data_IF_353219821362
#
_entry.id   IF_353219821362
#
_cell.length_a   1.000
_cell.length_b   1.000
_cell.length_c   1.000
_cell.angle_alpha   90.00
_cell.angle_beta   90.00
_cell.angle_gamma   90.00
#
_symmetry.space_group_name_H-M   'P 1'
#
loop_
_entity.id
_entity.type
_entity.pdbx_description
1 polymer ?
#
# COMPACT_ATOMS: atom_id res chain seq x y z
N UNK A 1 -33.85 -102.02 39.86
CA UNK A 1 -32.54 -102.25 39.74
C UNK A 1 -32.18 -100.11 39.53
N UNK A 2 -31.74 -99.71 39.95
CA UNK A 2 -31.13 -98.58 40.13
C UNK A 2 -30.87 -97.47 38.65
N UNK A 3 -31.09 -96.66 39.09
CA UNK A 3 -30.80 -95.56 38.06
C UNK A 3 -31.33 -94.01 38.31
N UNK A 4 -31.01 -93.22 39.32
CA UNK A 4 -30.54 -91.71 39.04
C UNK A 4 -31.54 -90.87 38.95
N UNK A 5 -32.43 -90.59 39.59
CA UNK A 5 -33.16 -89.26 38.80
C UNK A 5 -32.16 -87.86 39.48
N UNK A 6 -31.10 -87.21 38.87
CA UNK A 6 -30.26 -86.06 39.05
C UNK A 6 -31.39 -85.01 38.82
N UNK A 7 -31.59 -84.35 39.85
CA UNK A 7 -32.05 -83.02 39.98
C UNK A 7 -30.97 -82.00 39.35
N UNK A 8 -31.26 -82.03 38.06
CA UNK A 8 -30.83 -80.81 37.70
C UNK A 8 -31.29 -79.27 38.42
N UNK A 9 -30.78 -79.17 39.08
CA UNK A 9 -30.88 -77.45 39.80
C UNK A 9 -30.49 -76.41 38.79
N UNK A 10 -31.12 -76.18 37.97
CA UNK A 10 -30.87 -75.15 37.13
C UNK A 10 -30.24 -73.74 37.76
N UNK A 11 -29.04 -73.50 37.99
CA UNK A 11 -28.49 -72.71 38.75
C UNK A 11 -28.52 -71.33 37.17
N UNK A 12 -29.71 -70.34 37.73
CA UNK A 12 -29.67 -69.11 36.72
C UNK A 12 -28.57 -68.66 37.13
N UNK A 13 -27.46 -68.21 35.79
CA UNK A 13 -26.48 -67.74 35.60
C UNK A 13 -27.10 -66.05 35.83
N UNK A 14 -27.21 -65.64 36.56
CA UNK A 14 -27.44 -63.81 36.51
C UNK A 14 -27.36 -63.37 35.14
N UNK A 15 -27.93 -63.12 34.17
CA UNK A 15 -27.89 -62.73 33.31
C UNK A 15 -27.30 -61.52 33.56
N UNK A 16 -26.35 -61.26 33.48
CA UNK A 16 -25.18 -59.48 33.36
C UNK A 16 -25.86 -58.75 32.74
N UNK A 17 -27.02 -58.09 33.01
CA UNK A 17 -27.76 -57.04 32.70
C UNK A 17 -26.57 -56.11 31.57
N UNK A 18 -26.72 -56.23 30.51
CA UNK A 18 -25.97 -55.54 29.15
C UNK A 18 -26.30 -53.67 29.68
N UNK A 19 -25.71 -53.44 30.54
CA UNK A 19 -26.33 -51.78 30.89
C UNK A 19 -26.17 -51.14 29.63
N UNK A 20 -27.04 -51.24 29.25
CA UNK A 20 -27.50 -50.28 27.91
C UNK A 20 -26.40 -49.29 28.09
N UNK A 21 -25.57 -49.61 27.45
CA UNK A 21 -24.58 -48.21 27.38
C UNK A 21 -25.31 -47.29 26.59
N UNK A 22 -25.95 -46.19 27.20
CA UNK A 22 -26.50 -44.55 26.65
C UNK A 22 -25.53 -44.45 26.14
N UNK A 23 -25.37 -44.45 24.47
CA UNK A 23 -24.95 -44.05 23.65
C UNK A 23 -25.11 -42.39 23.84
N UNK A 24 -24.58 -42.12 24.62
CA UNK A 24 -24.38 -40.15 24.47
C UNK A 24 -24.24 -39.71 23.36
N UNK A 25 -25.63 -39.49 22.36
CA UNK A 25 -24.94 -38.95 21.23
C UNK A 25 -24.80 -37.45 21.47
N UNK A 26 -22.92 -37.39 21.29
CA UNK A 26 -22.66 -35.99 21.57
C UNK A 26 -22.93 -35.60 20.65
N UNK A 27 -24.42 -34.44 20.21
CA UNK A 27 -24.82 -33.98 19.32
C UNK A 27 -23.70 -32.85 19.18
N UNK A 28 -23.37 -32.90 17.97
CA UNK A 28 -22.10 -32.10 17.19
C UNK A 28 -22.71 -30.26 17.25
N UNK A 29 -22.20 -29.97 18.79
CA UNK A 29 -22.16 -28.73 18.35
C UNK A 29 -22.65 -27.75 16.58
N UNK A 30 -23.89 -27.73 16.05
CA UNK A 30 -23.82 -27.14 15.11
C UNK A 30 -23.47 -25.57 15.19
N UNK A 31 -22.81 -24.81 14.60
CA UNK A 31 -22.08 -23.57 15.55
C UNK A 31 -23.36 -22.66 15.22
N UNK A 32 -23.25 -22.10 16.45
CA UNK A 32 -24.88 -21.44 16.97
C UNK A 32 -25.20 -20.17 15.59
N UNK A 33 -26.02 -19.81 15.63
CA UNK A 33 -27.03 -19.34 14.59
C UNK A 33 -26.59 -17.86 14.71
N UNK A 34 -25.40 -17.32 15.96
CA UNK A 34 -24.89 -16.05 15.71
C UNK A 34 -23.44 -16.29 15.47
N UNK A 35 -22.72 -17.22 15.31
CA UNK A 35 -21.70 -17.20 14.83
C UNK A 35 -21.80 -16.94 13.35
N UNK A 36 -22.23 -18.10 12.99
CA UNK A 36 -22.72 -17.67 10.77
C UNK A 36 -23.02 -15.93 10.55
N UNK A 37 -23.40 -14.92 11.66
CA UNK A 37 -23.72 -14.02 11.16
C UNK A 37 -22.42 -12.87 11.52
N UNK A 38 -21.73 -13.34 12.53
CA UNK A 38 -20.82 -12.78 12.74
C UNK A 38 -19.24 -13.57 11.64
N UNK A 39 -19.31 -14.73 10.95
CA UNK A 39 -18.53 -14.98 10.14
C UNK A 39 -18.84 -14.07 8.85
N UNK A 40 -19.84 -13.92 8.58
CA UNK A 40 -20.75 -13.09 7.45
C UNK A 40 -20.05 -11.68 7.42
N UNK A 41 -20.74 -11.16 8.87
CA UNK A 41 -19.65 -9.35 9.23
C UNK A 41 -18.43 -9.48 8.39
N UNK A 42 -17.63 -10.96 9.79
CA UNK A 42 -15.53 -10.69 9.27
C UNK A 42 -15.36 -11.40 7.87
N UNK A 43 -16.31 -12.21 6.94
CA UNK A 43 -15.93 -12.11 5.50
C UNK A 43 -16.64 -10.82 4.73
N UNK A 44 -17.42 -9.45 5.29
CA UNK A 44 -17.76 -8.46 4.33
C UNK A 44 -16.79 -7.85 4.69
N UNK A 45 -16.00 -7.24 5.96
CA UNK A 45 -15.37 -6.33 6.45
C UNK A 45 -13.96 -6.56 5.90
N UNK A 46 -13.90 -7.84 5.92
CA UNK A 46 -12.41 -8.94 4.86
C UNK A 46 -12.20 -8.11 3.90
N UNK A 47 -13.35 -8.52 2.97
CA UNK A 47 -13.34 -8.24 1.35
C UNK A 47 -13.44 -6.42 1.48
N UNK A 48 -14.14 -5.56 2.35
CA UNK A 48 -13.94 -4.63 2.09
C UNK A 48 -12.39 -3.84 2.58
N UNK A 49 -11.61 -4.55 3.17
CA UNK A 49 -10.26 -3.85 3.63
C UNK A 49 -9.27 -4.49 2.48
N UNK A 50 -9.53 -5.71 2.10
CA UNK A 50 -8.85 -6.14 0.45
C UNK A 50 -9.06 -5.04 -0.67
N UNK A 51 -10.61 -5.16 -0.62
CA UNK A 51 -10.50 -4.01 -2.07
C UNK A 51 -10.26 -2.80 -2.11
N UNK A 52 -10.08 -1.69 -0.46
CA UNK A 52 -9.39 -0.46 -0.29
C UNK A 52 -7.72 -0.97 0.04
N UNK A 53 -7.61 -2.01 0.01
CA UNK A 53 -5.84 -2.10 -0.22
C UNK A 53 -5.54 -2.14 -1.36
N UNK A 54 -6.41 -3.17 -2.17
CA UNK A 54 -5.86 -2.92 -3.76
C UNK A 54 -6.42 -1.91 -4.55
N UNK A 55 -7.47 -0.80 -4.11
CA UNK A 55 -7.23 0.90 -4.35
C UNK A 55 -6.39 1.06 -4.29
N UNK A 56 -5.60 1.33 -2.30
CA UNK A 56 -4.73 2.18 -1.98
C UNK A 56 -2.97 1.45 -3.70
N UNK A 57 -3.29 0.42 -3.44
CA UNK A 57 -2.13 0.06 -4.61
C UNK A 57 -1.98 0.09 -5.75
N UNK A 58 -3.32 0.78 -6.34
CA UNK A 58 -2.95 1.52 -7.95
C UNK A 58 -2.92 2.34 -7.95
N UNK A 59 -2.88 3.89 -6.57
CA UNK A 59 -1.66 4.69 -6.37
C UNK A 59 -0.44 4.41 -6.23
N UNK A 60 0.19 3.47 -6.30
CA UNK A 60 1.25 2.98 -5.82
C UNK A 60 1.60 3.57 -7.22
N UNK A 61 1.93 2.85 -8.30
CA UNK A 61 2.11 3.00 -9.56
C UNK A 61 2.37 3.93 -10.57
N UNK A 62 0.84 4.94 -10.01
CA UNK A 62 0.95 6.07 -10.61
C UNK A 62 1.62 6.90 -9.40
N UNK A 63 1.87 6.91 -8.63
CA UNK A 63 2.48 7.77 -7.92
C UNK A 63 4.08 7.94 -8.22
N UNK A 64 4.82 6.28 -8.61
CA UNK A 64 6.19 6.48 -8.90
C UNK A 64 6.66 6.92 -10.16
N UNK A 65 5.47 7.16 -11.51
CA UNK A 65 5.76 7.80 -12.44
C UNK A 65 5.54 9.34 -12.41
N UNK A 66 4.90 9.54 -11.77
CA UNK A 66 4.15 10.92 -11.55
C UNK A 66 5.76 12.16 -10.80
N UNK A 67 6.47 11.27 -9.65
CA UNK A 67 7.71 11.54 -9.22
C UNK A 67 8.31 11.40 -10.26
N UNK A 68 8.38 10.40 -11.06
CA UNK A 68 9.97 10.32 -12.46
C UNK A 68 9.43 11.64 -12.98
N UNK A 69 8.22 11.94 -13.26
CA UNK A 69 7.77 13.15 -14.32
C UNK A 69 8.03 13.90 -14.17
N UNK A 70 7.43 14.26 -12.60
CA UNK A 70 7.57 15.44 -11.91
C UNK A 70 9.47 16.29 -11.72
N UNK A 71 10.19 15.14 -11.73
CA UNK A 71 11.68 15.32 -11.68
C UNK A 71 12.33 15.49 -12.67
N UNK A 72 11.72 14.90 -13.94
CA UNK A 72 12.44 15.21 -15.11
C UNK A 72 11.76 16.97 -15.57
N UNK A 73 10.63 17.32 -15.04
CA UNK A 73 10.31 18.79 -15.74
C UNK A 73 11.20 19.85 -14.69
N UNK A 74 11.36 19.09 -12.96
CA UNK A 74 11.87 20.05 -12.36
C UNK A 74 13.66 20.09 -13.33
N UNK A 75 14.01 19.07 -13.72
CA UNK A 75 15.42 19.21 -14.17
C UNK A 75 15.62 19.66 -15.18
N UNK A 76 14.40 19.53 -16.25
CA UNK A 76 14.70 20.51 -17.67
C UNK A 76 14.27 21.92 -16.95
N UNK A 77 13.33 22.09 -16.21
CA UNK A 77 13.18 23.90 -16.10
C UNK A 77 14.92 24.29 -15.25
N UNK A 78 15.07 23.11 -14.70
CA UNK A 78 16.54 24.06 -13.94
C UNK A 78 17.40 24.22 -14.85
N UNK A 79 17.68 23.04 -16.09
CA UNK A 79 18.79 23.54 -17.33
C UNK A 79 18.30 24.94 -17.41
N UNK A 80 16.66 25.22 -17.88
CA UNK A 80 16.75 26.23 -18.96
C UNK A 80 17.21 27.53 -18.12
N UNK A 81 16.63 27.56 -16.76
CA UNK A 81 16.98 28.49 -15.97
C UNK A 81 18.32 28.71 -15.91
N UNK A 82 19.66 28.09 -15.55
CA UNK A 82 20.64 27.72 -15.47
C UNK A 82 21.57 28.62 -17.03
N UNK A 83 20.69 27.92 -18.34
CA UNK A 83 20.99 28.55 -19.32
C UNK A 83 20.63 30.16 -19.23
N UNK A 84 19.63 30.67 -19.29
CA UNK A 84 18.93 32.54 -19.05
C UNK A 84 19.53 32.76 -18.14
N UNK A 85 20.29 31.66 -16.72
CA UNK A 85 21.20 33.14 -16.10
C UNK A 85 22.53 33.03 -16.97
N UNK A 86 23.30 32.26 -17.31
CA UNK A 86 24.44 32.57 -17.97
C UNK A 86 23.95 33.70 -19.24
N UNK A 87 22.95 33.17 -20.36
CA UNK A 87 22.71 34.59 -21.24
C UNK A 87 22.66 35.67 -20.45
N UNK A 88 22.17 36.36 -19.25
CA UNK A 88 21.62 37.51 -18.41
C UNK A 88 23.45 37.41 -17.86
N UNK A 89 23.92 36.91 -17.70
CA UNK A 89 25.65 37.45 -17.45
C UNK A 89 26.57 37.88 -18.37
N UNK A 90 26.41 36.73 -19.50
CA UNK A 90 27.22 37.54 -20.72
C UNK A 90 25.83 38.80 -21.42
N UNK A 91 25.05 38.80 -21.47
CA UNK A 91 23.96 40.04 -21.82
C UNK A 91 24.85 41.22 -20.62
N UNK A 92 24.81 41.21 -20.20
CA UNK A 92 25.21 42.28 -18.58
C UNK A 92 26.51 42.49 -18.58
N UNK A 93 27.60 41.66 -19.25
CA UNK A 93 29.33 41.89 -19.28
C UNK A 93 29.43 42.73 -19.68
N UNK A 94 30.05 43.83 -18.94
CA UNK A 94 30.79 45.38 -19.25
C UNK A 94 31.09 45.29 -20.84
N UNK A 95 32.45 44.33 -20.70
CA UNK A 95 32.96 44.34 -21.80
C UNK A 95 32.40 44.36 -23.48
N UNK A 96 31.05 43.26 -23.57
CA UNK A 96 30.45 43.11 -24.15
C UNK A 96 29.16 44.23 -24.82
N UNK A 97 28.79 45.02 -23.70
CA UNK A 97 28.11 46.26 -23.94
C UNK A 97 28.62 47.14 -24.53
N UNK A 98 30.23 47.46 -24.30
CA UNK A 98 31.61 48.86 -24.81
C UNK A 98 31.27 48.36 -25.80
N UNK A 99 31.65 46.78 -26.37
CA UNK A 99 31.87 46.55 -27.95
C UNK A 99 30.87 47.39 -28.66
N UNK A 100 29.39 46.49 -28.16
CA UNK A 100 28.30 46.93 -29.13
C UNK A 100 27.89 48.23 -29.14
N UNK A 101 27.71 49.07 -28.39
CA UNK A 101 28.50 50.66 -28.17
C UNK A 101 28.73 51.08 -28.99
N UNK A 102 30.61 50.70 -29.45
CA UNK A 102 31.47 51.35 -30.18
C UNK A 102 31.27 51.26 -31.86
N UNK A 103 30.59 49.77 -31.92
CA UNK A 103 29.92 49.39 -33.14
C UNK A 103 29.11 50.09 -33.79
N UNK A 104 27.74 50.78 -33.06
CA UNK A 104 27.17 51.42 -33.16
C UNK A 104 27.54 53.13 -33.13
N UNK A 105 28.49 53.22 -32.77
CA UNK A 105 29.32 54.80 -32.95
C UNK A 105 29.44 55.49 -31.50
N UNK A 106 28.90 55.08 -30.37
CA UNK A 106 28.85 55.71 -29.04
C UNK A 106 30.30 55.31 -28.63
N UNK A 107 31.12 56.31 -28.43
CA UNK A 107 32.70 56.24 -27.82
C UNK A 107 32.42 56.40 -26.06
N UNK A 108 31.90 55.50 -25.39
CA UNK A 108 31.91 55.83 -24.00
C UNK A 108 33.07 55.49 -23.29
N UNK A 109 33.74 56.81 -22.47
CA UNK A 109 34.74 56.68 -21.76
C UNK A 109 34.81 55.25 -20.56
N UNK A 110 35.35 54.59 -21.08
CA UNK A 110 35.70 52.90 -19.84
C UNK A 110 35.35 53.39 -18.61
N UNK A 111 35.24 54.33 -17.86
CA UNK A 111 35.21 54.38 -16.26
C UNK A 111 34.01 54.45 -15.51
N UNK A 112 33.05 54.60 -16.39
CA UNK A 112 31.88 54.67 -15.62
C UNK A 112 30.78 53.71 -16.02
N UNK A 113 30.69 52.51 -16.33
CA UNK A 113 29.25 51.54 -16.58
C UNK A 113 28.87 50.93 -15.13
N UNK A 114 28.03 51.67 -14.62
CA UNK A 114 26.94 51.67 -13.81
C UNK A 114 26.29 50.74 -13.96
N UNK A 115 26.46 49.59 -13.64
CA UNK A 115 25.22 48.40 -13.52
C UNK A 115 23.43 49.03 -12.90
N UNK A 116 22.62 48.83 -13.87
CA UNK A 116 21.41 49.63 -13.52
C UNK A 116 21.01 48.37 -12.86
N UNK A 117 21.06 48.49 -11.01
CA UNK A 117 19.53 48.28 -10.02
C UNK A 117 18.84 48.42 -10.30
N UNK A 118 17.82 47.27 -10.68
CA UNK A 118 16.05 47.12 -10.82
C UNK A 118 15.67 47.32 -9.51
N UNK A 119 15.37 48.74 -9.22
CA UNK A 119 14.28 49.05 -8.39
C UNK A 119 12.91 48.36 -8.38
N UNK A 120 12.50 47.62 -7.35
CA UNK A 120 11.36 47.01 -7.34
C UNK A 120 11.31 46.24 -5.59
#
# INVERSE_FOLDING_TARGET
MMSLDRAFVHQQIPQRKQSKQVKVVVRSKRLTSGEYILMGLYALGFCLALFFVIHMSAEIDGINRNIESVKTEMTEQQMVNENLAYQKMELSNPERILAVAKEHGLDIQNTKVKQASKVN
#
